data_IF_621324347540
#
_entry.id   IF_621324347540
#
_cell.length_a   1.000
_cell.length_b   1.000
_cell.length_c   1.000
_cell.angle_alpha   90.00
_cell.angle_beta   90.00
_cell.angle_gamma   90.00
#
_symmetry.space_group_name_H-M   'P 1'
#
loop_
_entity.id
_entity.type
_entity.pdbx_description
1 polymer ?
#
# COMPACT_ATOMS: atom_id res chain seq x y z
N UNK A 1 -3.16 -7.88 -21.47
CA UNK A 1 -4.01 -7.30 -22.56
C UNK A 1 -5.28 -8.40 -23.58
N UNK A 2 -5.27 -9.59 -22.82
CA UNK A 2 -6.06 -10.10 -23.03
C UNK A 2 -7.35 -9.61 -21.72
N UNK A 3 -7.08 -9.45 -20.55
CA UNK A 3 -7.56 -8.93 -19.62
C UNK A 3 -8.48 -8.09 -19.75
N UNK A 4 -8.26 -6.90 -20.62
CA UNK A 4 -8.39 -5.66 -21.02
C UNK A 4 -9.73 -6.24 -22.28
N UNK A 5 -9.23 -7.18 -23.14
CA UNK A 5 -9.61 -7.15 -24.49
C UNK A 5 -11.03 -7.95 -24.80
N UNK A 6 -10.12 -9.87 -24.21
CA UNK A 6 -11.53 -10.69 -24.04
C UNK A 6 -11.65 -10.93 -22.75
N UNK A 7 -11.71 -9.98 -21.46
CA UNK A 7 -12.29 -10.18 -20.12
C UNK A 7 -11.72 -11.44 -19.38
N UNK A 8 -10.39 -11.85 -19.75
CA UNK A 8 -9.98 -13.37 -18.68
C UNK A 8 -8.45 -13.12 -19.01
N UNK A 9 -7.83 -13.88 -17.91
CA UNK A 9 -6.60 -14.12 -18.11
C UNK A 9 -5.93 -15.77 -18.05
N UNK A 10 -6.76 -16.18 -18.15
CA UNK A 10 -6.71 -17.52 -18.40
C UNK A 10 -5.68 -18.19 -19.20
N UNK A 11 -5.40 -19.09 -19.81
CA UNK A 11 -4.76 -19.92 -20.90
C UNK A 11 -5.66 -19.52 -21.90
N UNK A 12 -7.03 -19.77 -22.16
CA UNK A 12 -7.53 -20.24 -22.94
C UNK A 12 -8.45 -18.79 -23.75
N UNK A 13 -8.04 -18.00 -22.09
CA UNK A 13 -8.41 -16.33 -23.02
C UNK A 13 -6.89 -15.57 -24.16
N UNK A 14 -6.47 -16.33 -23.45
CA UNK A 14 -5.06 -15.76 -24.16
C UNK A 14 -5.12 -16.31 -25.65
N UNK A 15 -4.97 -17.51 -25.53
CA UNK A 15 -5.34 -18.14 -26.68
C UNK A 15 -6.50 -17.79 -27.54
N UNK A 16 -7.79 -17.56 -27.07
CA UNK A 16 -8.59 -16.85 -27.98
C UNK A 16 -8.15 -15.75 -28.83
N UNK A 17 -7.47 -14.47 -27.66
CA UNK A 17 -6.85 -13.10 -28.33
C UNK A 17 -5.95 -13.37 -29.55
N UNK A 18 -4.95 -14.59 -29.24
CA UNK A 18 -3.70 -14.62 -29.92
C UNK A 18 -4.43 -15.29 -31.77
N UNK A 19 -5.84 -15.77 -31.82
CA UNK A 19 -6.44 -16.45 -32.51
C UNK A 19 -7.57 -15.00 -33.33
N UNK A 20 -7.29 -14.38 -32.73
CA UNK A 20 -8.43 -13.04 -33.58
C UNK A 20 -7.76 -12.13 -34.34
N UNK A 21 -8.23 -12.74 -36.04
CA UNK A 21 -7.51 -12.20 -37.43
C UNK A 21 -7.83 -10.91 -37.43
N UNK A 22 -9.39 -10.52 -37.01
CA UNK A 22 -9.94 -8.81 -37.24
C UNK A 22 -8.82 -8.02 -35.78
N UNK A 23 -8.09 -7.98 -35.28
CA UNK A 23 -7.13 -7.38 -34.54
C UNK A 23 -6.35 -6.70 -35.06
N UNK A 24 -6.28 -5.43 -35.44
CA UNK A 24 -5.11 -4.79 -36.02
C UNK A 24 -4.12 -4.16 -35.16
N UNK A 25 -2.97 -5.29 -34.55
CA UNK A 25 -2.08 -5.25 -33.11
C UNK A 25 -1.45 -3.98 -33.27
N UNK A 26 -0.89 -3.61 -34.50
CA UNK A 26 -0.36 -2.39 -34.80
C UNK A 26 -0.99 -1.07 -34.42
N UNK A 27 -2.06 -0.77 -34.48
CA UNK A 27 -2.98 0.40 -34.23
C UNK A 27 -3.62 -0.17 -32.52
N UNK A 28 -4.06 -1.57 -32.24
CA UNK A 28 -4.30 -1.56 -31.11
C UNK A 28 -3.82 -1.55 -29.64
N UNK A 29 -2.39 -1.75 -29.83
CA UNK A 29 -1.50 -1.84 -28.74
C UNK A 29 -1.43 -0.26 -28.30
N UNK A 30 -0.99 0.66 -29.63
CA UNK A 30 -0.94 2.01 -29.27
C UNK A 30 -1.89 2.55 -28.35
N UNK A 31 -3.11 2.54 -29.08
CA UNK A 31 -4.26 3.05 -28.35
C UNK A 31 -4.48 2.32 -26.89
N UNK A 32 -4.27 0.97 -26.57
CA UNK A 32 -4.27 0.87 -25.18
C UNK A 32 -3.01 1.63 -23.86
N UNK A 33 -1.90 1.79 -24.68
CA UNK A 33 -0.83 2.13 -23.81
C UNK A 33 -1.04 3.48 -23.87
N UNK A 34 -1.64 4.35 -24.88
CA UNK A 34 -2.17 5.69 -24.80
C UNK A 34 -3.45 5.28 -23.55
N UNK A 35 -4.40 4.67 -23.48
CA UNK A 35 -5.50 4.78 -22.49
C UNK A 35 -5.06 4.47 -21.32
N UNK A 36 -4.23 3.72 -21.20
CA UNK A 36 -3.73 3.28 -19.84
C UNK A 36 -3.03 4.19 -18.82
N UNK A 37 -2.14 4.95 -19.84
CA UNK A 37 -1.73 6.37 -19.33
C UNK A 37 -2.50 7.49 -18.91
N UNK A 38 -3.52 7.77 -19.73
CA UNK A 38 -4.83 8.27 -19.65
C UNK A 38 -5.42 8.55 -18.08
N UNK A 39 -5.75 6.93 -18.29
CA UNK A 39 -5.71 6.05 -16.84
C UNK A 39 -4.64 6.56 -15.56
N UNK A 40 -3.70 6.54 -15.75
CA UNK A 40 -2.64 6.46 -15.16
C UNK A 40 -2.51 8.07 -14.25
N UNK A 41 -2.51 8.94 -15.30
CA UNK A 41 -2.59 10.31 -15.36
C UNK A 41 -3.78 11.16 -14.26
N UNK A 42 -4.95 10.26 -14.58
CA UNK A 42 -6.65 10.70 -13.70
C UNK A 42 -6.23 10.02 -12.39
N UNK A 43 -5.47 9.23 -12.46
CA UNK A 43 -5.55 8.27 -10.89
C UNK A 43 -4.75 9.76 -9.89
N UNK A 44 -3.60 9.25 -10.51
CA UNK A 44 -2.28 10.20 -9.88
C UNK A 44 -2.84 12.05 -9.69
N UNK A 45 -3.87 12.10 -10.23
CA UNK A 45 -4.19 13.37 -9.57
C UNK A 45 -5.13 13.24 -8.45
N UNK A 46 -5.16 12.51 -8.01
CA UNK A 46 -6.08 12.45 -6.58
C UNK A 46 -5.06 12.29 -5.36
N UNK A 47 -5.30 13.42 -4.05
CA UNK A 47 -4.37 13.51 -3.67
C UNK A 47 -3.41 12.10 -3.12
N UNK A 48 -4.49 11.28 -2.42
CA UNK A 48 -4.28 9.81 -1.98
C UNK A 48 -2.88 9.43 -2.95
N UNK A 49 -2.98 8.98 -4.14
CA UNK A 49 -2.29 8.41 -5.59
C UNK A 49 -1.05 9.74 -5.21
N UNK A 50 -1.30 10.47 -5.39
CA UNK A 50 -0.08 11.44 -5.00
C UNK A 50 1.33 11.35 -4.07
N UNK A 51 0.09 11.02 -2.65
CA UNK A 51 1.40 10.22 -1.72
C UNK A 51 1.56 9.34 -2.00
N UNK A 52 1.23 8.38 -2.39
CA UNK A 52 1.86 7.03 -2.46
C UNK A 52 2.83 7.33 -3.79
N UNK A 53 2.48 7.80 -4.91
CA UNK A 53 3.74 8.13 -5.41
C UNK A 53 5.13 8.83 -5.16
N UNK A 54 4.53 9.54 -4.24
CA UNK A 54 6.10 10.19 -3.85
C UNK A 54 6.84 9.66 -2.64
N UNK A 55 6.17 8.15 -2.56
CA UNK A 55 6.78 7.26 -1.63
C UNK A 55 7.57 6.08 -2.65
N UNK A 56 7.61 6.33 -4.03
CA UNK A 56 7.93 5.30 -5.14
C UNK A 56 7.41 3.78 -5.02
N UNK A 57 6.00 4.51 -4.54
CA UNK A 57 4.84 3.02 -4.17
C UNK A 57 4.49 2.08 -5.87
N UNK A 58 5.26 1.05 -5.99
CA UNK A 58 5.30 -0.38 -6.91
C UNK A 58 4.14 -1.11 -6.46
N UNK A 59 2.99 -1.68 -7.60
CA UNK A 59 2.27 -2.36 -6.96
C UNK A 59 2.88 -4.21 -6.82
N UNK A 60 3.11 -4.36 -8.36
CA UNK A 60 3.82 -5.19 -8.06
C UNK A 60 4.89 -5.79 -7.04
N UNK A 61 5.87 -4.71 -6.54
CA UNK A 61 6.66 -5.14 -5.89
C UNK A 61 6.21 -5.45 -4.24
N UNK A 62 5.19 -4.44 -3.67
CA UNK A 62 4.28 -4.40 -2.60
C UNK A 62 3.40 -5.39 -2.22
N UNK A 63 2.60 -5.73 -3.21
CA UNK A 63 1.33 -6.57 -3.36
C UNK A 63 1.59 -7.87 -4.15
N UNK A 64 2.13 -7.98 -5.38
CA UNK A 64 2.55 -8.79 -5.78
C UNK A 64 2.07 -8.59 -7.83
N UNK A 65 2.52 -9.46 -8.78
CA UNK A 65 1.70 -9.06 -10.15
C UNK A 65 0.62 -9.29 -10.29
N UNK A 66 -0.17 -10.68 -9.23
CA UNK A 66 -1.39 -10.69 -9.64
C UNK A 66 -2.55 -9.49 -8.98
N UNK A 67 -1.98 -8.62 -8.60
CA UNK A 67 -2.62 -8.25 -7.44
C UNK A 67 -2.50 -6.95 -8.24
N UNK A 68 -1.48 -6.28 -8.70
CA UNK A 68 -1.28 -5.63 -9.68
C UNK A 68 -1.90 -5.25 -11.15
N UNK A 69 -2.10 -6.43 -11.55
CA UNK A 69 -3.32 -7.07 -12.71
C UNK A 69 -4.42 -6.59 -12.53
N UNK A 70 -5.02 -7.32 -11.69
CA UNK A 70 -6.18 -7.14 -11.01
C UNK A 70 -6.38 -5.52 -10.93
N UNK A 71 -5.68 -4.91 -10.01
CA UNK A 71 -6.02 -3.54 -9.96
C UNK A 71 -6.12 -2.70 -11.35
N UNK A 72 -4.95 -3.31 -12.35
CA UNK A 72 -5.05 -2.52 -14.01
C UNK A 72 -6.31 -2.80 -14.47
N UNK A 73 -6.58 -3.76 -14.85
CA UNK A 73 -7.84 -4.60 -15.27
C UNK A 73 -9.10 -3.77 -14.93
N UNK A 74 -9.24 -4.23 -13.69
CA UNK A 74 -10.64 -3.67 -13.24
C UNK A 74 -10.58 -1.63 -13.42
N UNK A 75 -9.75 -1.12 -12.87
CA UNK A 75 -9.77 0.35 -12.96
C UNK A 75 -9.79 0.78 -14.00
N UNK A 76 -9.29 0.37 -15.00
CA UNK A 76 -8.96 0.54 -16.93
C UNK A 76 -11.05 0.56 -16.97
N UNK A 77 -11.47 -0.83 -16.94
CA UNK A 77 -13.24 -1.09 -17.29
C UNK A 77 -13.71 0.06 -16.24
N UNK A 78 -13.48 0.33 -14.95
CA UNK A 78 -14.45 1.13 -14.33
C UNK A 78 -14.03 2.76 -15.10
N UNK A 79 -13.01 3.04 -15.52
CA UNK A 79 -12.79 4.42 -16.82
C UNK A 79 -13.38 4.39 -17.92
N UNK A 80 -13.32 2.90 -18.55
CA UNK A 80 -14.48 2.51 -19.61
C UNK A 80 -15.97 3.06 -19.62
N UNK A 81 -16.38 2.08 -18.14
CA UNK A 81 -17.84 2.04 -17.93
C UNK A 81 -18.13 3.73 -17.66
N UNK A 82 -17.36 4.44 -17.17
CA UNK A 82 -17.82 5.79 -17.12
C UNK A 82 -17.48 6.47 -18.60
N UNK A 83 -17.69 6.30 -19.66
CA UNK A 83 -17.19 6.81 -20.86
C UNK A 83 -15.94 7.54 -20.99
N UNK A 84 -15.00 7.09 -20.45
CA UNK A 84 -13.16 7.34 -20.60
C UNK A 84 -13.28 8.99 -19.94
N UNK A 85 -13.58 9.29 -18.81
CA UNK A 85 -13.49 10.65 -18.52
C UNK A 85 -12.18 11.81 -18.68
N UNK A 86 -11.94 12.50 -18.60
CA UNK A 86 -10.94 13.14 -19.20
C UNK A 86 -11.04 14.83 -18.61
N UNK A 87 -11.73 15.30 -17.76
CA UNK A 87 -11.93 16.84 -17.54
C UNK A 87 -12.79 16.74 -16.19
N UNK A 88 -12.46 17.80 -15.50
CA UNK A 88 -12.73 17.95 -13.88
C UNK A 88 -13.87 18.04 -13.70
N UNK A 89 -14.88 16.57 -13.84
CA UNK A 89 -15.73 16.20 -13.80
C UNK A 89 -16.20 15.87 -12.76
N UNK A 90 -17.63 14.97 -12.22
CA UNK A 90 -18.34 14.29 -11.33
C UNK A 90 -17.64 12.98 -11.41
N UNK A 91 -17.34 12.40 -12.57
CA UNK A 91 -16.67 11.26 -13.05
C UNK A 91 -15.33 10.76 -12.91
N UNK A 92 -14.37 11.85 -13.46
CA UNK A 92 -13.30 11.83 -12.56
C UNK A 92 -13.28 11.67 -11.26
N UNK A 93 -13.70 11.98 -10.81
CA UNK A 93 -13.74 12.05 -9.28
C UNK A 93 -14.63 10.76 -8.58
N UNK A 94 -15.37 10.50 -9.22
CA UNK A 94 -16.22 8.79 -8.62
C UNK A 94 -15.26 7.62 -9.44
N UNK A 95 -14.27 7.75 -10.29
CA UNK A 95 -13.25 7.40 -10.72
C UNK A 95 -12.16 7.28 -9.73
N UNK A 96 -12.15 8.34 -9.45
CA UNK A 96 -10.38 8.52 -8.56
C UNK A 96 -11.15 7.13 -6.85
N UNK A 97 -12.29 8.08 -6.71
CA UNK A 97 -12.95 7.32 -5.58
C UNK A 97 -12.76 5.75 -5.52
N UNK A 98 -13.66 5.50 -6.59
CA UNK A 98 -13.44 3.69 -6.99
C UNK A 98 -12.09 3.25 -6.98
N UNK A 99 -11.01 3.82 -7.58
CA UNK A 99 -9.30 3.50 -7.78
C UNK A 99 -9.39 3.49 -5.88
N UNK A 100 -9.30 4.36 -5.52
CA UNK A 100 -8.38 4.25 -4.10
C UNK A 100 -9.58 3.29 -3.04
N UNK A 101 -10.92 3.09 -3.78
CA UNK A 101 -11.37 1.94 -2.66
C UNK A 101 -11.11 0.55 -2.81
N UNK A 102 -10.74 0.33 -4.28
CA UNK A 102 -10.00 -0.75 -4.81
C UNK A 102 -8.52 -1.24 -4.17
N UNK A 103 -7.34 -0.19 -4.25
CA UNK A 103 -6.61 -0.20 -3.93
C UNK A 103 -6.34 -0.74 -1.99
N UNK A 104 -7.65 0.41 -1.63
CA UNK A 104 -7.33 -0.23 0.00
C UNK A 104 -7.96 -1.36 -0.12
N UNK A 105 -9.25 -2.00 -0.53
CA UNK A 105 -9.47 -3.49 -0.21
C UNK A 105 -8.17 -4.57 -1.03
N UNK A 106 -7.53 -3.95 -1.99
CA UNK A 106 -6.75 -5.43 -2.56
C UNK A 106 -5.45 -5.44 -1.41
N UNK A 107 -5.08 -3.71 -0.38
CA UNK A 107 -4.04 -3.99 0.85
C UNK A 107 -4.62 -4.47 1.79
N UNK A 108 -5.55 -4.68 1.82
CA UNK A 108 -6.52 -5.42 3.20
C UNK A 108 -6.49 -7.23 2.84
N UNK A 109 -6.68 -7.51 1.44
CA UNK A 109 -6.50 -8.62 1.24
C UNK A 109 -5.39 -8.98 0.89
N UNK A 110 -4.41 -8.61 0.40
CA UNK A 110 -2.90 -8.91 0.87
C UNK A 110 -2.50 -9.24 1.90
N UNK A 111 -2.79 -8.71 3.11
CA UNK A 111 -2.13 -8.44 4.29
C UNK A 111 -2.83 -9.86 5.01
N UNK A 112 -4.31 -9.78 4.82
CA UNK A 112 -4.96 -11.25 5.48
C UNK A 112 -4.80 -12.19 4.06
N UNK A 113 -3.91 -12.15 3.56
CA UNK A 113 -3.14 -13.47 2.86
C UNK A 113 -4.25 -14.37 1.79
N UNK A 114 -5.17 -13.22 1.52
CA UNK A 114 -6.62 -13.73 0.65
C UNK A 114 -6.44 -14.38 -0.59
N UNK A 115 -4.90 -13.86 -1.64
CA UNK A 115 -4.64 -14.04 -2.66
C UNK A 115 -3.74 -15.42 -3.02
N UNK A 116 -3.60 -15.89 -1.61
CA UNK A 116 -2.53 -17.62 -2.20
C UNK A 116 -3.58 -18.13 -2.78
N UNK A 117 -2.60 -19.39 -3.64
CA UNK A 117 -2.89 -20.43 -4.01
C UNK A 117 -4.31 -19.82 -4.85
N UNK A 118 -5.00 -19.26 -5.51
CA UNK A 118 -6.02 -18.85 -6.24
C UNK A 118 -6.00 -17.71 -7.07
N UNK A 119 -4.75 -17.13 -7.41
CA UNK A 119 -4.98 -15.58 -7.94
C UNK A 119 -5.51 -15.63 -9.89
N UNK A 120 -5.44 -16.37 -10.28
CA UNK A 120 -5.60 -16.60 -11.55
C UNK A 120 -7.01 -16.63 -11.53
N UNK A 121 -7.87 -17.37 -10.52
CA UNK A 121 -9.36 -17.84 -10.68
C UNK A 121 -9.85 -16.57 -9.70
N UNK A 122 -9.29 -16.45 -8.90
CA UNK A 122 -9.97 -14.74 -8.74
C UNK A 122 -9.97 -13.15 -9.52
N UNK A 123 -8.64 -13.23 -9.85
CA UNK A 123 -8.78 -12.20 -11.33
C UNK A 123 -9.82 -12.00 -11.91
N UNK A 124 -10.07 -13.73 -12.77
CA UNK A 124 -11.07 -14.21 -13.90
C UNK A 124 -12.51 -14.00 -13.04
N UNK A 125 -12.67 -14.36 -12.17
CA UNK A 125 -14.30 -13.46 -11.07
C UNK A 125 -14.38 -12.17 -10.92
N UNK A 126 -13.47 -11.71 -10.83
CA UNK A 126 -13.59 -10.45 -10.73
C UNK A 126 -13.60 -9.35 -11.86
N UNK A 127 -13.21 -10.01 -12.59
CA UNK A 127 -13.44 -9.47 -13.89
C UNK A 127 -15.20 -10.00 -14.28
N UNK A 128 -15.34 -10.81 -14.16
CA UNK A 128 -16.62 -11.40 -14.99
C UNK A 128 -17.78 -10.95 -13.61
N UNK A 129 -17.07 -10.85 -12.36
CA UNK A 129 -18.25 -10.02 -11.64
C UNK A 129 -18.30 -8.55 -12.11
N UNK A 130 -17.61 -7.79 -12.42
CA UNK A 130 -17.41 -6.44 -12.47
C UNK A 130 -18.34 -5.42 -13.59
N UNK A 131 -18.46 -6.73 -14.60
CA UNK A 131 -19.62 -6.66 -15.78
C UNK A 131 -20.68 -6.64 -15.20
N UNK A 132 -21.42 -6.84 -14.20
CA UNK A 132 -22.50 -7.29 -13.65
C UNK A 132 -22.93 -6.04 -12.67
N UNK A 133 -22.22 -5.73 -12.18
CA UNK A 133 -22.71 -4.94 -10.87
C UNK A 133 -22.86 -2.91 -11.27
N UNK A 134 -23.81 -2.57 -10.81
CA UNK A 134 -24.10 -1.01 -10.99
C UNK A 134 -23.11 -0.46 -9.86
N UNK A 135 -22.80 -0.65 -8.56
CA UNK A 135 -22.02 -0.31 -8.61
C UNK A 135 -20.57 -1.31 -7.75
N UNK A 136 -19.68 -0.97 -8.55
CA UNK A 136 -18.78 -1.95 -8.90
C UNK A 136 -17.55 -2.45 -7.65
N UNK A 137 -17.54 -1.19 -6.75
CA UNK A 137 -16.51 -1.40 -5.85
C UNK A 137 -17.22 -0.68 -4.35
N UNK A 138 -17.12 -1.73 -3.74
CA UNK A 138 -17.62 -1.69 -1.97
C UNK A 138 -16.47 -1.48 -1.52
N UNK A 139 -16.13 -0.37 -0.50
CA UNK A 139 -14.99 -0.62 0.42
C UNK A 139 -15.01 -1.64 1.56
N UNK A 140 -14.11 -1.70 2.03
CA UNK A 140 -13.69 -2.54 3.09
C UNK A 140 -14.01 -1.48 4.58
N UNK A 141 -15.02 -2.43 5.12
CA UNK A 141 -16.27 -1.45 6.38
C UNK A 141 -15.21 -1.52 7.49
N UNK A 142 -14.84 -0.07 8.02
CA UNK A 142 -14.36 0.29 9.16
C UNK A 142 -14.02 -0.95 10.43
N UNK A 143 -15.02 -1.75 10.94
CA UNK A 143 -14.76 -2.26 11.88
C UNK A 143 -13.75 -3.35 11.53
N UNK A 144 -13.76 -3.97 10.29
CA UNK A 144 -12.94 -4.85 9.29
C UNK A 144 -10.89 -4.22 9.77
N UNK A 145 -10.64 -2.76 9.45
CA UNK A 145 -9.58 -2.44 9.17
C UNK A 145 -9.14 -2.27 11.03
N UNK A 146 -10.23 -1.93 11.55
CA UNK A 146 -10.26 -1.89 13.57
C UNK A 146 -9.62 -3.08 13.92
N UNK A 147 -10.30 -4.10 13.88
CA UNK A 147 -10.20 -5.58 13.92
C UNK A 147 -8.72 -6.17 13.46
N UNK A 148 -8.47 -6.06 12.06
CA UNK A 148 -7.30 -6.52 11.60
C UNK A 148 -6.40 -5.36 12.48
N UNK A 149 -6.19 -4.25 12.76
CA UNK A 149 -5.16 -3.11 13.22
C UNK A 149 -4.90 -3.88 14.67
N UNK A 150 -6.02 -3.75 15.24
CA UNK A 150 -5.95 -4.67 17.22
C UNK A 150 -5.66 -5.47 17.06
N UNK A 151 -5.68 -6.90 16.10
CA UNK A 151 -5.24 -7.79 16.26
C UNK A 151 -3.85 -8.02 15.92
N UNK A 152 -2.74 -6.83 15.04
CA UNK A 152 -1.65 -6.69 14.88
C UNK A 152 -1.18 -5.60 16.18
N UNK A 153 -2.10 -4.66 16.65
CA UNK A 153 -1.52 -3.92 17.67
C UNK A 153 -1.11 -5.01 19.12
N UNK A 154 -2.19 -5.78 19.12
CA UNK A 154 -1.97 -6.63 20.74
C UNK A 154 -1.34 -7.87 20.83
N UNK A 155 -1.71 -8.16 19.21
CA UNK A 155 -0.97 -10.07 19.29
C UNK A 155 0.16 -10.06 18.40
N UNK A 156 0.49 -9.13 17.64
CA UNK A 156 1.43 -9.03 16.67
C UNK A 156 1.23 -10.69 15.73
N UNK A 157 -0.31 -10.38 15.37
CA UNK A 157 -0.75 -11.47 14.34
C UNK A 157 -1.53 -10.96 13.37
N UNK A 158 -1.59 -12.17 12.03
CA UNK A 158 -3.25 -11.83 11.46
C UNK A 158 -3.72 -13.05 11.48
N UNK A 159 -4.68 -13.18 11.55
CA UNK A 159 -5.56 -14.36 11.70
C UNK A 159 -4.68 -15.95 12.02
N UNK A 160 -4.23 -15.12 13.44
CA UNK A 160 -3.69 -15.92 14.48
C UNK A 160 -2.14 -16.27 13.87
N UNK A 161 -1.63 -16.03 12.45
CA UNK A 161 -0.27 -15.63 12.24
C UNK A 161 0.31 -15.02 12.48
N UNK A 162 1.60 -14.55 12.84
CA UNK A 162 2.75 -14.12 13.55
C UNK A 162 3.21 -12.87 12.11
N UNK A 163 2.95 -11.73 12.61
CA UNK A 163 3.23 -10.43 11.24
C UNK A 163 4.52 -10.98 10.99
N UNK A 164 5.02 -10.65 9.51
CA UNK A 164 6.17 -10.15 8.99
C UNK A 164 6.42 -8.85 8.26
N UNK A 165 7.55 -8.37 8.06
CA UNK A 165 7.60 -7.15 7.51
C UNK A 165 7.15 -7.41 5.85
N UNK A 166 7.11 -8.29 5.27
CA UNK A 166 5.87 -8.09 3.86
C UNK A 166 5.10 -7.56 3.89
N UNK A 167 4.19 -8.42 5.09
CA UNK A 167 2.71 -7.80 5.35
C UNK A 167 2.70 -6.68 5.66
N UNK A 168 3.76 -5.25 6.63
CA UNK A 168 3.62 -4.58 7.72
C UNK A 168 4.35 -3.40 6.25
N UNK A 169 4.97 -3.48 5.34
CA UNK A 169 5.62 -2.87 4.24
C UNK A 169 4.31 -2.02 3.35
N UNK A 170 3.12 -2.83 2.71
CA UNK A 170 2.14 -2.26 2.04
C UNK A 170 1.59 -1.58 3.24
N UNK A 171 0.50 -1.77 4.29
CA UNK A 171 0.40 -1.13 5.13
C UNK A 171 0.90 0.17 6.00
N UNK A 172 2.01 0.46 5.83
CA UNK A 172 3.07 1.68 5.98
C UNK A 172 3.12 2.25 4.87
N UNK A 173 2.50 2.15 3.29
CA UNK A 173 3.06 2.84 2.47
C UNK A 173 1.25 3.35 2.80
N UNK A 174 0.78 2.73 2.91
CA UNK A 174 -0.99 2.76 2.84
C UNK A 174 -1.02 4.26 3.89
N UNK A 175 -0.45 3.87 5.20
CA UNK A 175 -0.83 5.14 6.24
C UNK A 175 0.10 6.13 5.79
N UNK A 176 0.92 6.06 5.11
CA UNK A 176 1.50 7.32 4.99
C UNK A 176 0.72 7.68 3.83
N UNK A 177 0.03 7.71 2.86
CA UNK A 177 -0.30 7.71 2.05
C UNK A 177 -1.97 8.51 2.38
N UNK A 178 -2.48 7.64 3.25
CA UNK A 178 -3.76 7.91 4.24
C UNK A 178 -3.56 9.49 4.71
N UNK A 179 -2.58 9.40 5.57
CA UNK A 179 -1.91 10.78 6.73
C UNK A 179 -1.40 11.64 5.38
N UNK A 180 -1.44 11.76 4.35
CA UNK A 180 -0.98 13.08 3.57
C UNK A 180 0.28 13.19 3.58
N UNK A 181 1.17 12.69 4.41
CA UNK A 181 2.35 12.71 4.02
C UNK A 181 3.00 12.53 3.17
N UNK A 182 3.88 13.47 2.77
CA UNK A 182 4.88 12.74 1.20
C UNK A 182 6.18 12.36 1.41
N UNK A 183 6.63 11.52 0.29
CA UNK A 183 8.36 11.34 0.80
C UNK A 183 9.20 12.37 0.47
N UNK A 184 10.24 11.86 0.61
CA UNK A 184 11.33 12.72 0.87
C UNK A 184 11.62 13.21 -0.76
N UNK A 185 11.91 14.62 -1.00
CA UNK A 185 12.07 15.42 -2.14
C UNK A 185 13.59 15.32 -2.21
N UNK A 186 13.81 13.84 -2.53
CA UNK A 186 15.37 13.31 -2.78
C UNK A 186 15.46 12.04 -3.74
N UNK A 187 16.46 12.11 -4.96
CA UNK A 187 16.42 11.20 -5.60
C UNK A 187 16.90 9.76 -4.98
N UNK A 188 17.02 9.71 -3.66
CA UNK A 188 17.60 8.40 -2.69
C UNK A 188 16.77 7.33 -2.86
N UNK A 189 17.37 6.50 -2.47
CA UNK A 189 16.22 5.24 -2.58
C UNK A 189 15.07 5.60 -1.33
N UNK A 190 13.79 4.80 -1.45
CA UNK A 190 13.48 4.59 -0.28
C UNK A 190 13.11 3.11 0.09
N UNK A 191 13.17 3.23 1.59
CA UNK A 191 12.63 1.77 1.90
C UNK A 191 11.98 1.53 3.58
N UNK A 192 11.31 0.70 3.34
CA UNK A 192 10.86 0.37 4.98
C UNK A 192 12.12 -0.07 5.93
N UNK A 193 12.29 0.53 6.90
CA UNK A 193 13.57 0.28 7.62
C UNK A 193 12.93 -0.05 9.94
N UNK A 194 14.02 -0.54 10.13
CA UNK A 194 13.66 -0.42 11.73
C UNK A 194 14.15 0.40 12.35
N UNK A 195 13.07 1.52 13.37
CA UNK A 195 13.54 2.13 14.34
C UNK A 195 14.51 2.29 15.06
N UNK A 196 14.04 0.55 15.93
CA UNK A 196 15.25 -0.07 16.84
C UNK A 196 15.50 -1.23 15.95
N UNK A 197 17.42 -1.29 16.44
CA UNK A 197 18.07 -2.56 15.47
C UNK A 197 17.27 -3.81 15.90
N UNK A 198 17.44 -4.50 14.84
CA UNK A 198 17.30 -6.14 15.21
C UNK A 198 17.64 -6.50 16.60
N UNK A 199 19.13 -6.13 16.80
CA UNK A 199 19.31 -7.24 17.53
C UNK A 199 19.34 -6.58 18.87
N UNK A 200 18.79 -5.53 19.46
CA UNK A 200 18.15 -5.27 20.48
C UNK A 200 16.92 -6.52 21.15
N UNK A 201 16.30 -6.75 19.73
CA UNK A 201 15.45 -7.32 20.04
C UNK A 201 15.50 -9.07 20.33
N UNK A 202 16.80 -9.82 20.06
CA UNK A 202 17.41 -10.93 20.30
C UNK A 202 17.74 -10.86 21.73
N UNK A 203 18.09 -9.81 22.56
CA UNK A 203 18.85 -9.97 23.73
C UNK A 203 17.80 -9.73 24.93
N UNK A 204 16.57 -9.56 24.38
CA UNK A 204 15.60 -8.98 25.62
C UNK A 204 14.48 -10.22 25.96
N UNK A 205 13.88 -9.74 26.76
CA UNK A 205 13.18 -10.86 27.63
C UNK A 205 11.33 -10.37 26.94
N UNK A 206 11.24 -9.44 26.56
CA UNK A 206 10.12 -9.19 25.75
C UNK A 206 9.30 -10.00 24.98
N UNK A 207 8.24 -10.80 25.39
CA UNK A 207 7.07 -11.11 24.74
C UNK A 207 7.00 -11.10 23.72
N UNK A 208 6.49 -12.44 22.73
CA UNK A 208 6.61 -11.97 21.13
C UNK A 208 7.46 -11.13 20.48
N UNK A 209 8.73 -11.28 21.12
CA UNK A 209 10.09 -9.93 20.41
C UNK A 209 9.60 -10.77 18.71
N UNK A 210 9.92 -11.21 18.49
CA UNK A 210 9.76 -11.91 16.93
C UNK A 210 8.72 -11.61 15.89
N UNK A 211 7.27 -10.94 16.55
CA UNK A 211 6.71 -10.57 15.91
C UNK A 211 6.71 -8.80 16.22
N UNK A 212 7.20 -8.44 17.46
CA UNK A 212 7.25 -7.00 17.38
C UNK A 212 8.56 -6.09 16.84
N UNK A 213 9.72 -7.25 16.68
CA UNK A 213 10.95 -6.28 15.67
C UNK A 213 10.35 -6.39 14.60
N UNK A 214 9.04 -6.83 13.64
CA UNK A 214 8.54 -6.23 12.22
C UNK A 214 7.33 -5.62 12.77
N UNK A 215 7.09 -5.13 13.60
CA UNK A 215 5.62 -4.33 14.18
C UNK A 215 5.57 -3.13 13.21
N UNK A 216 4.63 -2.61 13.19
CA UNK A 216 4.63 -1.27 12.50
C UNK A 216 4.90 -0.08 13.36
N UNK A 217 4.99 -0.22 14.88
CA UNK A 217 5.87 0.55 15.96
C UNK A 217 7.35 0.67 16.08
N UNK A 218 7.54 -0.34 14.91
CA UNK A 218 9.13 -0.32 14.59
C UNK A 218 9.52 -0.13 13.34
N UNK A 219 8.65 -0.21 12.19
CA UNK A 219 8.74 -0.18 10.65
C UNK A 219 8.47 1.60 10.72
N UNK A 220 9.65 1.98 9.58
CA UNK A 220 9.13 3.63 9.63
C UNK A 220 9.82 3.73 7.49
N UNK A 221 9.23 4.66 6.91
CA UNK A 221 9.74 4.78 5.29
C UNK A 221 11.29 6.13 5.74
N UNK A 222 12.23 5.16 5.15
CA UNK A 222 12.96 6.54 5.55
C UNK A 222 14.16 6.72 4.37
N UNK A 223 14.50 7.48 3.66
CA UNK A 223 15.74 7.33 2.60
C UNK A 223 17.02 6.47 2.88
N UNK A 224 16.95 5.46 1.69
CA UNK A 224 17.38 4.04 2.07
C UNK A 224 19.07 4.46 2.12
N UNK A 225 19.62 5.43 1.09
CA UNK A 225 21.52 5.17 1.12
C UNK A 225 21.61 6.71 2.31
N UNK A 226 20.99 7.13 3.17
CA UNK A 226 21.62 7.77 4.24
C UNK A 226 21.29 6.86 5.57
N UNK A 227 19.94 5.90 5.26
CA UNK A 227 19.66 5.45 6.51
C UNK A 227 20.51 3.69 6.56
N UNK A 228 20.96 3.13 5.45
CA UNK A 228 22.10 2.16 5.51
C UNK A 228 23.63 2.93 6.04
N UNK A 229 23.79 4.20 5.89
CA UNK A 229 24.79 4.70 7.09
C UNK A 229 24.35 4.78 8.57
N UNK A 230 23.01 4.48 8.67
CA UNK A 230 22.83 4.22 10.17
C UNK A 230 23.44 2.78 10.61
N UNK A 231 23.02 1.83 9.88
CA UNK A 231 23.52 0.42 9.76
C UNK A 231 22.52 -0.19 11.59
N UNK A 232 23.52 -0.34 12.21
CA UNK A 232 22.80 -0.90 13.83
C UNK A 232 23.12 0.20 14.71
N UNK A 233 22.88 1.24 14.52
CA UNK A 233 22.84 2.17 15.21
C UNK A 233 21.98 2.70 16.10
N UNK A 234 21.81 2.77 17.14
CA UNK A 234 20.60 3.21 18.12
C UNK A 234 20.11 4.94 17.26
N UNK A 235 18.95 5.33 18.30
CA UNK A 235 18.68 6.52 17.55
C UNK A 235 19.79 7.75 18.40
N UNK A 236 20.09 7.78 19.51
CA UNK A 236 20.91 8.40 20.32
C UNK A 236 22.48 8.90 19.56
N UNK A 237 22.54 7.86 18.15
CA UNK A 237 24.29 7.31 18.64
C UNK A 237 23.89 8.32 16.56
N UNK A 238 22.87 8.84 16.15
CA UNK A 238 22.81 9.32 15.06
C UNK A 238 23.27 10.81 15.20
N UNK A 239 24.20 11.21 14.74
CA UNK A 239 24.87 12.28 14.64
C UNK A 239 24.50 13.31 13.64
N UNK A 240 23.85 13.02 12.79
CA UNK A 240 23.51 13.55 11.40
C UNK A 240 22.33 14.75 11.58
N UNK A 241 22.11 15.35 11.69
CA UNK A 241 20.95 16.31 11.79
C UNK A 241 19.63 16.10 11.08
N UNK A 242 20.19 16.16 9.22
CA UNK A 242 19.41 15.87 8.47
C UNK A 242 18.42 14.59 8.91
N UNK A 243 19.37 13.41 8.75
CA UNK A 243 18.50 12.13 8.86
C UNK A 243 18.00 12.36 10.38
N UNK A 244 18.02 12.66 11.58
CA UNK A 244 17.09 13.18 12.50
C UNK A 244 16.21 13.62 11.86
N UNK A 245 16.10 14.46 10.75
CA UNK A 245 14.93 15.49 10.87
C UNK A 245 13.86 14.67 9.90
N UNK A 246 14.70 13.52 9.04
CA UNK A 246 13.64 12.78 8.67
C UNK A 246 12.93 11.45 9.46
N UNK A 247 14.27 10.80 10.94
CA UNK A 247 13.72 10.48 11.79
C UNK A 247 12.27 10.68 12.27
N UNK A 248 12.58 12.07 12.86
CA UNK A 248 12.00 12.82 13.39
C UNK A 248 10.19 12.95 12.63
N UNK A 249 10.64 12.85 11.38
CA UNK A 249 9.27 13.16 10.28
C UNK A 249 8.43 12.07 10.22
N UNK A 250 8.91 11.15 10.29
CA UNK A 250 8.55 9.72 9.44
C UNK A 250 8.34 8.88 9.98
N UNK A 251 9.10 8.61 11.73
CA UNK A 251 8.95 7.77 12.46
C UNK A 251 8.01 8.49 13.53
N UNK A 252 7.61 9.59 13.58
CA UNK A 252 7.17 10.87 14.80
C UNK A 252 7.45 10.72 16.06
N UNK A 253 8.96 10.33 16.29
CA UNK A 253 9.61 10.35 17.69
C UNK A 253 10.05 11.96 16.98
N UNK A 254 9.84 12.42 18.54
CA UNK A 254 10.73 14.11 18.41
C UNK A 254 12.34 13.96 19.07
N UNK A 255 13.18 14.47 18.52
CA UNK A 255 14.51 14.84 18.79
C UNK A 255 14.78 14.66 19.95
N UNK A 256 14.41 15.44 20.87
CA UNK A 256 14.87 15.19 21.90
C UNK A 256 14.37 14.14 22.86
N UNK A 257 13.40 12.72 22.40
CA UNK A 257 13.12 11.72 22.88
C UNK A 257 14.21 10.45 22.43
N UNK A 258 15.01 10.55 21.62
CA UNK A 258 16.02 9.72 20.77
C UNK A 258 16.58 9.27 21.61
N UNK A 259 16.65 9.45 23.02
CA UNK A 259 17.51 8.57 23.96
C UNK A 259 16.72 7.45 24.94
N UNK A 260 15.92 7.94 25.09
CA UNK A 260 14.45 6.95 25.39
C UNK A 260 14.21 6.28 24.75
N UNK A 261 13.57 6.38 23.47
CA UNK A 261 13.25 5.80 22.39
C UNK A 261 14.94 4.75 21.66
N UNK A 262 15.38 5.30 22.40
CA UNK A 262 17.05 3.93 21.70
C UNK A 262 17.05 2.85 22.37
N UNK A 263 16.73 2.81 23.80
CA UNK A 263 16.39 1.64 24.84
C UNK A 263 15.05 0.74 24.43
N UNK A 264 14.96 -0.75 24.29
CA UNK A 264 14.57 -1.47 24.22
C UNK A 264 13.63 -1.44 25.44
N UNK A 265 13.73 -1.66 26.63
CA UNK A 265 13.16 -1.45 27.52
C UNK A 265 12.15 -0.54 27.54
N UNK A 266 12.13 0.34 26.55
CA UNK A 266 10.74 1.77 26.76
C UNK A 266 9.77 1.16 25.52
N UNK A 267 10.34 -0.11 24.69
CA UNK A 267 9.61 0.03 23.71
C UNK A 267 7.82 -0.01 23.29
N UNK A 268 7.30 -0.17 25.09
CA UNK A 268 6.01 0.23 25.48
C UNK A 268 5.78 1.32 25.47
N UNK A 269 6.80 2.67 25.73
CA UNK A 269 6.10 3.65 25.16
C UNK A 269 6.36 4.08 23.95
N UNK A 270 7.18 3.27 22.89
CA UNK A 270 7.40 3.88 21.70
C UNK A 270 5.68 3.74 20.87
N UNK A 271 5.13 1.83 21.08
CA UNK A 271 3.91 1.82 21.16
C UNK A 271 2.61 2.85 21.16
N UNK A 272 2.65 3.44 22.42
CA UNK A 272 1.59 3.98 23.24
C UNK A 272 1.90 5.60 22.28
N UNK A 273 3.14 5.65 22.03
CA UNK A 273 2.96 7.03 20.90
C UNK A 273 2.25 6.94 19.47
N UNK A 274 2.56 5.85 18.80
CA UNK A 274 2.89 5.74 17.42
C UNK A 274 1.31 4.83 17.27
N UNK A 275 0.74 4.01 18.14
CA UNK A 275 -0.71 3.77 18.02
C UNK A 275 -1.64 4.44 17.58
N UNK A 276 -2.23 5.20 18.78
CA UNK A 276 -3.17 6.51 18.43
C UNK A 276 -2.69 7.08 16.57
N UNK A 277 -1.60 7.55 16.21
CA UNK A 277 -0.95 8.01 15.01
C UNK A 277 -1.53 7.13 13.95
N UNK A 278 -1.20 5.79 14.36
CA UNK A 278 -1.80 4.30 12.96
C UNK A 278 -3.40 4.73 12.95
N UNK A 279 -3.79 4.25 13.92
CA UNK A 279 -5.89 4.26 14.08
C UNK A 279 -6.03 5.79 13.25
N UNK A 280 -5.67 6.80 13.83
CA UNK A 280 -6.35 7.90 13.00
C UNK A 280 -6.48 8.12 11.70
N UNK A 281 -5.16 7.36 10.95
CA UNK A 281 -4.76 7.33 9.57
C UNK A 281 -6.22 6.42 9.65
N UNK A 282 -6.09 4.87 9.54
CA UNK A 282 -6.85 4.13 9.33
C UNK A 282 -8.21 4.43 9.39
N UNK A 283 -8.60 5.08 10.30
CA UNK A 283 -10.18 5.12 11.07
C UNK A 283 -10.58 6.63 10.47
N UNK A 284 -10.23 7.88 11.25
CA UNK A 284 -10.48 9.34 10.68
C UNK A 284 -10.07 9.62 9.32
N UNK A 285 -9.01 9.47 8.62
CA UNK A 285 -8.45 10.32 8.00
C UNK A 285 -9.29 9.15 6.33
N UNK A 286 -9.11 8.10 6.34
CA UNK A 286 -9.76 6.83 5.48
C UNK A 286 -11.08 7.30 5.76
N UNK A 287 -11.82 7.34 6.23
CA UNK A 287 -13.22 7.90 6.38
C UNK A 287 -13.58 9.21 5.66
N UNK A 288 -12.66 10.19 5.82
CA UNK A 288 -12.73 11.44 5.32
C UNK A 288 -12.98 11.42 3.32
N UNK A 289 -11.45 10.15 3.38
CA UNK A 289 -11.40 9.70 1.46
C UNK A 289 -12.71 9.55 1.26
N UNK A 290 -13.37 8.28 1.95
CA UNK A 290 -14.48 7.39 2.20
C UNK A 290 -15.94 8.43 1.36
N UNK A 291 -15.97 9.70 2.05
CA UNK A 291 -16.76 10.47 1.98
C UNK A 291 -16.87 11.37 1.48
N UNK A 292 -15.76 11.92 0.90
CA UNK A 292 -15.41 12.99 -0.23
C UNK A 292 -15.78 12.41 -1.24
#
# INVERSE_FOLDING_TARGET
MSGILEGGVKKEDIDSLGKDKNIRWDIKFETIISEINDVHKTILSYSYFKYLKSWKFELSDLLSDAIALNFTILVYQDWVRKGKPKSKDSKVRQFQKNSFILLDSLIYEYVNQMWRGASDSRIANNISSFASKEEAFVPVTQEKWEELLNEIFESQTIDGSRITRPLMDPLLYHFYALSGISGPDSIYNIEVDHILPQELFNNTFIQNKEGLVHSLFNLALLPKDENASKGKKLLVQITDNWLKDQIEKYAFIPKDDYQIYSDIANFEKLKKLREPIFLEAFTVKRRKILNN
#
